data_IF_426198373043
#
_entry.id   IF_426198373043
#
_cell.length_a   1.000
_cell.length_b   1.000
_cell.length_c   1.000
_cell.angle_alpha   90.00
_cell.angle_beta   90.00
_cell.angle_gamma   90.00
#
_symmetry.space_group_name_H-M   'P 1'
#
loop_
_entity.id
_entity.type
_entity.pdbx_description
1 polymer ?
#
# COMPACT_ATOMS: atom_id res chain seq x y z
N UNK A 1 24.75 -10.99 10.41
CA UNK A 1 24.11 -10.12 9.38
C UNK A 1 24.41 -9.78 8.35
N UNK A 2 23.47 -10.13 7.49
CA UNK A 2 23.73 -10.84 6.41
C UNK A 2 23.30 -9.83 5.03
N UNK A 3 23.24 -8.80 4.42
CA UNK A 3 22.20 -8.12 3.31
C UNK A 3 22.61 -8.69 1.94
N UNK A 4 21.07 -8.86 1.29
CA UNK A 4 20.75 -9.34 0.00
C UNK A 4 21.71 -8.89 -0.53
N UNK A 5 22.59 -8.59 -1.50
CA UNK A 5 23.28 -7.91 -2.41
C UNK A 5 22.39 -8.29 -4.00
N UNK A 6 21.66 -6.27 -3.92
CA UNK A 6 21.48 -6.26 -5.27
C UNK A 6 21.99 -6.95 -6.57
N UNK A 7 21.52 -7.99 -7.14
CA UNK A 7 22.03 -8.66 -8.37
C UNK A 7 21.47 -7.59 -9.66
N UNK A 8 21.78 -6.42 -9.99
CA UNK A 8 21.77 -6.39 -12.00
C UNK A 8 21.60 -4.92 -11.65
N UNK A 9 20.62 -4.78 -11.05
CA UNK A 9 19.59 -3.38 -11.08
C UNK A 9 20.12 -1.96 -10.51
N UNK A 10 20.48 -1.21 -11.28
CA UNK A 10 21.14 0.24 -11.83
C UNK A 10 21.24 0.55 -10.11
N UNK A 11 21.80 1.52 -9.92
CA UNK A 11 21.82 2.29 -8.23
C UNK A 11 21.07 3.61 -8.06
N UNK A 12 20.32 3.68 -9.09
CA UNK A 12 19.68 4.76 -9.27
C UNK A 12 18.49 4.60 -8.44
N UNK A 13 18.01 4.10 -7.37
CA UNK A 13 16.60 4.10 -6.73
C UNK A 13 17.11 4.06 -5.38
N UNK A 14 18.42 4.68 -4.73
CA UNK A 14 18.26 5.51 -3.78
C UNK A 14 17.48 6.88 -2.87
N UNK A 15 16.78 6.96 -3.94
CA UNK A 15 15.83 8.15 -3.87
C UNK A 15 14.53 7.88 -2.38
N UNK A 16 14.32 8.77 -2.15
CA UNK A 16 12.86 9.13 -1.19
C UNK A 16 11.46 9.20 -2.08
N UNK A 17 11.49 8.22 -2.93
CA UNK A 17 10.57 8.20 -4.07
C UNK A 17 9.53 6.70 -3.10
N UNK A 18 8.45 6.90 -2.77
CA UNK A 18 7.44 6.20 -2.48
C UNK A 18 6.97 4.62 -3.45
N UNK A 19 7.90 5.27 -4.54
CA UNK A 19 7.27 3.94 -5.94
C UNK A 19 8.75 3.65 -6.64
N UNK A 20 8.35 2.66 -7.14
CA UNK A 20 9.45 2.01 -7.99
C UNK A 20 10.05 0.60 -6.74
N UNK A 21 11.23 0.20 -7.43
CA UNK A 21 12.03 -1.32 -6.62
C UNK A 21 12.51 -0.61 -5.81
N UNK A 22 12.46 -0.79 -4.56
CA UNK A 22 13.37 -0.86 -3.44
C UNK A 22 13.09 -1.89 -2.40
N UNK A 23 13.98 -1.88 -1.00
CA UNK A 23 14.19 -2.56 0.08
C UNK A 23 12.33 -1.69 0.95
N UNK A 24 11.57 -2.44 1.21
CA UNK A 24 10.19 -1.62 1.68
C UNK A 24 11.08 -1.13 3.06
N UNK A 25 11.04 -0.38 4.09
CA UNK A 25 11.11 0.16 5.10
C UNK A 25 10.16 -0.07 6.10
N UNK A 26 10.28 -1.19 7.01
CA UNK A 26 9.55 -1.37 8.66
C UNK A 26 8.51 0.29 8.85
N UNK A 27 9.98 1.31 9.22
CA UNK A 27 9.40 2.61 9.12
C UNK A 27 10.83 3.36 9.64
N UNK A 28 10.83 4.34 9.06
CA UNK A 28 11.96 5.17 9.76
C UNK A 28 12.43 5.02 11.20
N UNK A 29 11.87 5.10 11.93
CA UNK A 29 12.45 4.44 13.00
C UNK A 29 12.62 3.35 13.74
N UNK A 30 13.02 2.21 12.29
CA UNK A 30 13.90 0.95 12.68
C UNK A 30 14.27 0.77 12.03
N UNK A 31 15.80 0.37 12.49
CA UNK A 31 16.66 0.01 11.41
C UNK A 31 16.83 -1.17 10.65
N UNK A 32 15.83 -2.30 11.24
CA UNK A 32 15.55 -3.13 10.55
C UNK A 32 15.14 -2.94 9.22
N UNK A 33 15.62 -4.56 8.19
CA UNK A 33 15.31 -4.59 7.13
C UNK A 33 14.30 -5.61 7.05
N UNK A 34 13.02 -5.55 6.21
CA UNK A 34 12.47 -6.92 5.60
C UNK A 34 13.34 -7.80 5.19
N UNK A 35 13.11 -9.07 5.24
CA UNK A 35 13.60 -10.05 4.33
C UNK A 35 12.61 -10.34 2.89
N UNK A 36 12.90 -8.97 2.24
CA UNK A 36 12.02 -9.05 1.35
C UNK A 36 12.40 -7.72 0.42
N UNK A 37 12.47 -7.73 -1.03
CA UNK A 37 12.27 -6.99 -1.92
C UNK A 37 11.12 -6.12 -2.35
N UNK A 38 11.00 -4.82 -2.57
CA UNK A 38 9.98 -4.58 -3.25
C UNK A 38 9.67 -3.80 -4.62
N UNK A 39 8.14 -3.46 -4.93
CA UNK A 39 7.95 -2.94 -6.14
C UNK A 39 6.64 -1.96 -5.94
N UNK A 40 6.99 -0.80 -5.57
CA UNK A 40 5.45 -0.28 -5.63
C UNK A 40 4.92 0.78 -6.64
N UNK A 41 3.84 0.69 -6.68
CA UNK A 41 2.90 1.43 -7.76
C UNK A 41 2.20 2.29 -7.44
N UNK A 42 1.86 3.77 -7.83
CA UNK A 42 1.24 4.14 -7.25
C UNK A 42 0.96 5.18 -8.83
N UNK A 43 -0.58 5.32 -8.10
CA UNK A 43 -1.03 6.01 -9.59
C UNK A 43 -1.16 5.18 -11.17
N UNK A 44 -0.49 5.98 -12.30
CA UNK A 44 -0.48 5.18 -13.41
C UNK A 44 0.31 4.01 -13.50
N UNK A 45 0.21 3.05 -13.65
CA UNK A 45 1.24 2.01 -14.09
C UNK A 45 2.42 2.50 -15.61
N UNK A 46 2.14 3.17 -16.38
CA UNK A 46 2.72 3.21 -17.88
C UNK A 46 4.23 3.66 -17.26
N UNK A 47 4.82 4.53 -16.48
CA UNK A 47 5.91 4.90 -15.99
C UNK A 47 6.54 3.88 -15.07
N UNK A 48 5.86 3.32 -14.22
CA UNK A 48 6.69 2.13 -13.86
C UNK A 48 6.83 0.60 -14.86
N UNK A 49 5.89 0.67 -15.66
CA UNK A 49 6.20 -0.51 -16.43
C UNK A 49 7.40 -0.20 -17.62
N UNK A 50 7.07 0.66 -18.08
CA UNK A 50 8.45 1.19 -18.35
C UNK A 50 10.00 0.92 -17.84
N UNK A 51 10.00 1.33 -16.68
CA UNK A 51 11.14 0.79 -15.73
C UNK A 51 11.46 -0.29 -16.02
N UNK A 52 10.50 -1.51 -15.42
CA UNK A 52 10.77 -3.16 -15.29
C UNK A 52 11.02 -4.25 -16.87
N UNK A 53 9.97 -3.17 -17.59
CA UNK A 53 10.16 -4.05 -19.21
C UNK A 53 10.60 -3.12 -20.36
N UNK A 54 11.27 -2.59 -20.23
CA UNK A 54 11.71 -1.55 -21.37
C UNK A 54 10.93 -2.15 -22.78
N UNK A 55 11.53 -3.02 -23.31
CA UNK A 55 10.78 -3.62 -24.57
C UNK A 55 9.53 -4.35 -24.74
N UNK A 56 8.83 -4.67 -23.26
CA UNK A 56 7.87 -5.38 -23.33
C UNK A 56 6.52 -4.96 -22.26
N UNK A 57 6.76 -3.30 -22.06
CA UNK A 57 5.88 -2.83 -21.22
C UNK A 57 4.42 -3.01 -21.45
N UNK A 58 3.99 -3.39 -22.56
CA UNK A 58 2.69 -3.23 -22.76
C UNK A 58 1.95 -4.37 -22.45
N UNK A 59 2.13 -5.35 -21.65
CA UNK A 59 1.57 -6.73 -21.90
C UNK A 59 1.05 -6.25 -19.92
N UNK A 60 2.39 -5.45 -19.33
CA UNK A 60 2.44 -5.63 -18.14
C UNK A 60 1.75 -4.54 -17.64
N UNK A 61 1.81 -3.54 -18.21
CA UNK A 61 1.06 -1.92 -17.94
C UNK A 61 -0.67 -2.28 -18.13
N UNK A 62 -1.07 -3.26 -19.63
CA UNK A 62 -2.65 -3.42 -19.59
C UNK A 62 -2.80 -4.21 -18.70
N UNK A 63 -1.93 -5.20 -17.73
CA UNK A 63 -2.70 -5.97 -17.09
C UNK A 63 -2.73 -5.53 -15.66
N UNK A 64 -1.93 -4.37 -15.39
CA UNK A 64 -1.83 -3.93 -13.85
C UNK A 64 -2.71 -2.56 -13.81
N UNK A 65 -3.42 -2.38 -14.96
CA UNK A 65 -4.30 -1.12 -15.26
C UNK A 65 -5.70 -2.13 -15.18
N UNK A 66 -5.69 -3.24 -15.73
CA UNK A 66 -7.27 -3.74 -15.49
C UNK A 66 -7.21 -4.48 -14.16
N UNK A 67 -6.05 -5.02 -13.67
CA UNK A 67 -6.12 -5.61 -12.17
C UNK A 67 -6.18 -4.02 -10.85
N UNK A 68 -5.92 -2.88 -11.14
CA UNK A 68 -6.27 -1.89 -10.34
C UNK A 68 -7.37 -1.21 -10.01
N UNK A 69 -7.90 -1.49 -11.41
CA UNK A 69 -9.53 -1.54 -11.75
C UNK A 69 -10.73 -2.16 -10.86
N UNK A 70 -10.29 -3.20 -11.50
CA UNK A 70 -11.05 -4.75 -10.33
C UNK A 70 -10.90 -4.41 -8.59
N UNK A 71 -9.66 -4.15 -8.41
CA UNK A 71 -9.42 -3.81 -6.89
C UNK A 71 -9.51 -2.56 -6.03
N UNK A 72 -10.23 -1.68 -7.14
CA UNK A 72 -10.72 -0.18 -6.57
C UNK A 72 -11.71 -0.71 -6.23
N UNK A 73 -12.65 -1.49 -7.90
CA UNK A 73 -14.13 -1.59 -7.36
C UNK A 73 -14.28 -2.55 -6.34
N UNK A 74 -13.75 -3.87 -6.30
CA UNK A 74 -13.84 -4.49 -5.19
C UNK A 74 -13.75 -3.63 -3.27
N UNK A 75 -12.69 -2.47 -3.47
CA UNK A 75 -12.68 -2.08 -2.11
C UNK A 75 -13.75 -1.04 -1.83
N UNK A 76 -14.59 0.01 -3.05
CA UNK A 76 -15.52 0.34 -2.51
C UNK A 76 -16.26 -0.40 -2.16
N UNK A 77 -16.95 -1.92 -3.16
CA UNK A 77 -17.97 -2.30 -2.45
C UNK A 77 -17.65 -2.87 -0.93
N UNK A 78 -16.58 -3.33 -0.48
CA UNK A 78 -16.00 -3.57 0.97
C UNK A 78 -16.37 -2.41 1.97
N UNK A 79 -15.77 -1.45 1.50
CA UNK A 79 -16.00 0.08 2.67
C UNK A 79 -17.39 0.08 2.83
N UNK A 80 -18.19 0.17 1.61
CA UNK A 80 -19.79 0.61 1.69
C UNK A 80 -20.35 -0.37 2.45
N UNK A 81 -20.23 -1.72 2.17
CA UNK A 81 -20.91 -3.02 3.14
C UNK A 81 -20.32 -2.76 4.68
N UNK A 82 -18.85 -2.15 5.06
CA UNK A 82 -18.97 -1.85 6.44
C UNK A 82 -19.31 -0.51 6.85
N UNK A 83 -19.53 0.44 5.74
CA UNK A 83 -20.11 1.96 6.32
C UNK A 83 -21.61 1.22 6.74
N UNK A 84 -22.19 0.82 5.54
CA UNK A 84 -23.45 0.38 5.92
C UNK A 84 -23.74 -0.48 6.88
N UNK A 85 -22.73 -1.46 7.39
CA UNK A 85 -23.33 -2.05 8.72
C UNK A 85 -22.83 -1.28 10.13
N UNK A 86 -22.51 -0.43 10.12
CA UNK A 86 -22.67 1.10 11.23
C UNK A 86 -23.35 1.90 10.90
N UNK A 87 -24.46 1.84 10.18
CA UNK A 87 -25.60 2.75 9.90
C UNK A 87 -25.33 3.91 9.38
N UNK A 88 -23.71 4.21 8.91
CA UNK A 88 -24.22 5.49 7.44
C UNK A 88 -24.36 5.47 6.44
N UNK A 89 -24.60 6.18 5.77
CA UNK A 89 -25.23 6.48 4.39
C UNK A 89 -24.67 6.71 3.69
N UNK A 90 -25.07 6.84 2.35
CA UNK A 90 -23.65 7.09 0.81
C UNK A 90 -23.77 8.66 1.23
N UNK A 91 -24.53 9.77 1.82
CA UNK A 91 -24.14 11.02 2.17
C UNK A 91 -23.49 11.35 3.35
N UNK A 92 -22.93 9.84 3.91
CA UNK A 92 -21.96 10.44 5.03
C UNK A 92 -20.50 10.19 4.88
N UNK A 93 -20.61 9.10 3.45
CA UNK A 93 -19.44 8.65 3.32
C UNK A 93 -18.93 9.10 2.11
N UNK A 94 -19.41 10.41 1.33
CA UNK A 94 -19.25 11.48 0.20
C UNK A 94 -18.01 11.86 0.66
N UNK A 95 -17.12 12.05 1.84
CA UNK A 95 -15.85 12.10 1.84
C UNK A 95 -14.66 11.59 1.24
N UNK A 96 -15.64 10.56 0.66
CA UNK A 96 -14.52 9.37 0.40
C UNK A 96 -14.45 9.35 -1.53
N UNK A 97 -15.81 9.66 -1.79
CA UNK A 97 -16.28 9.68 -3.37
C UNK A 97 -15.79 10.94 -4.03
N UNK A 98 -15.99 12.05 -3.19
CA UNK A 98 -16.08 13.54 -3.68
C UNK A 98 -14.68 14.23 -4.02
N UNK A 99 -14.01 14.61 -4.64
CA UNK A 99 -12.91 15.61 -4.87
C UNK A 99 -13.55 16.97 -5.61
N UNK A 100 -13.82 18.01 -5.45
CA UNK A 100 -14.49 19.30 -5.83
C UNK A 100 -13.56 19.85 -7.12
N UNK A 101 -12.08 18.71 -7.17
CA UNK A 101 -12.09 19.65 -8.59
C UNK A 101 -10.89 18.35 -9.23
N UNK A 102 -12.15 18.06 -10.32
CA UNK A 102 -11.05 17.17 -11.73
C UNK A 102 -10.59 15.95 -11.54
N UNK A 103 -9.39 15.44 -10.33
CA UNK A 103 -8.88 14.21 -10.92
C UNK A 103 -8.44 14.43 -9.42
N UNK A 104 -9.43 13.23 -8.48
CA UNK A 104 -8.79 12.75 -7.21
C UNK A 104 -9.43 11.30 -6.91
N UNK A 105 -9.22 10.32 -7.75
CA UNK A 105 -9.51 8.85 -6.49
C UNK A 105 -8.83 8.46 -5.73
N UNK A 106 -9.32 8.25 -4.67
CA UNK A 106 -8.69 7.76 -3.47
C UNK A 106 -7.35 7.15 -3.94
N UNK A 107 -6.36 7.59 -3.19
CA UNK A 107 -4.69 6.97 -3.52
C UNK A 107 -5.19 5.83 -3.28
N UNK A 108 -4.21 5.17 -4.41
CA UNK A 108 -4.19 3.33 -4.25
C UNK A 108 -2.36 3.05 -4.45
N UNK A 109 -1.68 2.19 -3.38
CA UNK A 109 -0.75 2.03 -3.45
C UNK A 109 -0.72 0.39 -3.78
N UNK A 110 0.16 -0.06 -4.57
CA UNK A 110 0.18 -1.19 -4.98
C UNK A 110 1.75 -1.72 -4.91
N UNK A 111 1.79 -2.82 -4.02
CA UNK A 111 2.72 -2.76 -3.18
C UNK A 111 3.14 -4.72 -3.75
N UNK A 112 4.00 -4.94 -4.46
CA UNK A 112 4.55 -6.25 -5.21
C UNK A 112 5.70 -6.88 -3.96
N UNK A 113 6.05 -7.75 -3.68
CA UNK A 113 6.62 -8.16 -2.09
C UNK A 113 7.23 -9.74 -3.06
N UNK A 114 8.58 -9.81 -3.10
CA UNK A 114 9.44 -11.05 -3.39
C UNK A 114 10.11 -11.03 -2.34
N UNK A 115 9.76 -12.84 -1.85
CA UNK A 115 10.34 -12.99 -0.59
C UNK A 115 11.66 -14.38 -1.14
N UNK A 116 12.82 -13.88 -1.25
CA UNK A 116 13.82 -14.85 -1.52
C UNK A 116 14.03 -15.85 -0.54
N UNK A 117 14.87 -16.97 -0.87
CA UNK A 117 15.12 -18.13 0.08
C UNK A 117 16.11 -17.53 1.59
N UNK A 118 15.44 -18.03 2.20
CA UNK A 118 16.37 -17.43 3.41
C UNK A 118 16.73 -18.97 4.43
N UNK A 119 18.05 -18.67 4.40
CA UNK A 119 19.10 -19.49 5.08
C UNK A 119 18.77 -19.77 6.67
N UNK A 120 18.30 -19.17 7.24
CA UNK A 120 17.45 -19.12 8.83
C UNK A 120 16.35 -18.24 9.00
N UNK A 121 15.10 -19.17 8.53
CA UNK A 121 13.79 -18.91 8.42
C UNK A 121 13.18 -18.86 9.99
N UNK A 122 14.13 -19.01 11.44
CA UNK A 122 13.44 -18.90 12.88
C UNK A 122 13.67 -18.00 13.59
N UNK A 123 14.56 -16.97 12.66
CA UNK A 123 15.26 -15.89 13.84
C UNK A 123 13.82 -15.20 14.01
N UNK A 124 14.09 -14.53 15.14
CA UNK A 124 12.66 -13.83 15.44
C UNK A 124 12.72 -12.43 15.02
N UNK A 125 11.47 -11.91 14.01
CA UNK A 125 10.98 -11.18 13.72
C UNK A 125 9.90 -10.09 14.86
N UNK A 126 10.41 -8.65 14.68
CA UNK A 126 9.34 -8.21 15.47
C UNK A 126 8.53 -7.31 14.99
N UNK A 127 7.45 -7.96 14.52
CA UNK A 127 5.73 -7.35 13.70
C UNK A 127 4.80 -7.93 14.11
N UNK A 128 3.64 -6.91 13.99
CA UNK A 128 2.18 -7.49 14.72
C UNK A 128 1.75 -8.33 13.50
N UNK A 129 1.96 -8.04 12.51
CA UNK A 129 1.94 -9.01 11.27
C UNK A 129 3.23 -9.43 10.19
N UNK A 130 3.50 -10.59 9.85
CA UNK A 130 4.51 -11.24 9.77
C UNK A 130 4.50 -11.75 8.31
N UNK A 131 5.59 -11.81 7.61
CA UNK A 131 5.68 -12.73 6.09
C UNK A 131 6.67 -13.80 6.77
N UNK A 132 6.44 -14.84 6.29
CA UNK A 132 7.47 -15.69 6.58
C UNK A 132 8.07 -16.30 5.74
N UNK A 133 9.60 -16.55 5.97
CA UNK A 133 10.55 -17.24 4.62
C UNK A 133 10.74 -18.25 4.45
N UNK A 134 11.43 -18.96 3.46
CA UNK A 134 11.31 -20.32 3.36
C UNK A 134 12.58 -20.48 2.65
N UNK A 135 13.33 -21.99 3.18
CA UNK A 135 14.26 -22.02 2.61
C UNK A 135 14.06 -23.11 1.19
N UNK A 136 12.94 -23.14 1.06
CA UNK A 136 12.87 -24.01 -0.57
C UNK A 136 12.48 -23.75 -1.66
N UNK A 137 11.51 -22.55 -0.99
CA UNK A 137 10.83 -21.90 -2.68
C UNK A 137 10.85 -20.19 -2.10
N UNK A 138 11.00 -19.57 -3.41
CA UNK A 138 11.01 -18.71 -3.16
C UNK A 138 8.83 -18.20 -3.22
N UNK A 139 9.16 -16.81 -2.45
CA UNK A 139 7.14 -16.42 -2.37
C UNK A 139 7.13 -15.01 -3.27
N UNK A 140 6.20 -14.71 -3.81
CA UNK A 140 5.74 -13.53 -4.34
C UNK A 140 4.30 -13.00 -3.98
N UNK A 141 4.07 -12.03 -3.69
CA UNK A 141 2.40 -11.70 -2.88
C UNK A 141 2.41 -9.92 -3.44
N UNK A 142 0.98 -9.16 -3.67
CA UNK A 142 0.66 -8.48 -4.08
C UNK A 142 -0.07 -8.27 -3.30
N UNK A 143 -0.05 -6.44 -2.62
CA UNK A 143 -0.72 -6.08 -1.49
C UNK A 143 -1.19 -4.60 -2.31
N UNK A 144 -2.59 -4.17 -1.80
CA UNK A 144 -3.05 -3.21 -2.48
C UNK A 144 -3.55 -2.68 -1.37
N UNK A 145 -3.25 -1.32 -1.28
CA UNK A 145 -3.60 -0.40 -0.30
C UNK A 145 -4.50 0.42 -0.89
N UNK A 146 -6.04 0.89 -0.29
CA UNK A 146 -6.67 1.59 -0.57
C UNK A 146 -6.84 2.58 0.40
N UNK A 147 -6.88 3.82 0.08
CA UNK A 147 -6.87 5.07 1.08
C UNK A 147 -7.35 6.22 0.47
N UNK A 148 -7.76 7.33 1.30
CA UNK A 148 -8.14 8.62 0.66
C UNK A 148 -6.99 9.57 0.65
N UNK A 149 -7.18 10.38 -0.38
CA UNK A 149 -6.02 11.41 -0.42
C UNK A 149 -6.14 12.72 0.34
N UNK A 150 -5.02 13.23 0.79
CA UNK A 150 -5.08 14.51 1.27
C UNK A 150 -6.27 14.95 1.93
N UNK A 151 -6.93 14.07 2.86
CA UNK A 151 -7.94 14.29 3.72
C UNK A 151 -7.49 14.30 5.11
N UNK A 152 -8.56 15.28 5.93
CA UNK A 152 -8.88 14.84 7.33
C UNK A 152 -9.47 13.88 7.41
N UNK A 153 -8.79 12.87 8.37
CA UNK A 153 -9.43 11.64 9.12
C UNK A 153 -10.09 12.32 10.56
N UNK A 154 -10.96 11.90 10.82
CA UNK A 154 -11.91 12.10 12.04
C UNK A 154 -12.56 10.57 12.28
N UNK A 155 -12.97 10.10 14.23
CA UNK A 155 -14.29 9.82 14.08
C UNK A 155 -15.06 10.21 13.00
N UNK A 156 -16.35 10.03 13.04
CA UNK A 156 -17.67 10.01 11.91
C UNK A 156 -18.67 10.50 13.52
N UNK A 157 -19.19 11.69 13.62
CA UNK A 157 -20.12 11.85 14.61
C UNK A 157 -20.51 11.61 14.78
N UNK A 158 -21.70 10.75 13.79
CA UNK A 158 -22.70 9.93 13.78
C UNK A 158 -22.73 8.54 14.72
N UNK A 159 -21.46 8.12 14.95
CA UNK A 159 -20.92 7.00 15.44
C UNK A 159 -20.41 7.44 17.28
N UNK A 160 -20.67 8.85 17.43
CA UNK A 160 -20.12 9.11 18.85
C UNK A 160 -21.12 9.43 19.63
N UNK A 161 -21.29 8.28 20.93
CA UNK A 161 -22.34 8.83 22.04
C UNK A 161 -21.98 8.48 23.49
N UNK A 162 -22.78 8.78 24.14
CA UNK A 162 -22.08 8.69 25.66
C UNK A 162 -21.53 7.07 26.02
N UNK A 163 -21.48 6.21 25.19
CA UNK A 163 -21.37 4.71 25.45
C UNK A 163 -19.83 4.68 24.31
N UNK A 164 -19.61 5.36 23.54
CA UNK A 164 -18.67 5.30 22.49
C UNK A 164 -18.01 6.86 21.83
N UNK A 165 -17.30 7.04 23.25
CA UNK A 165 -16.71 8.64 23.09
C UNK A 165 -15.40 8.65 22.16
N UNK A 166 -15.26 9.93 21.95
CA UNK A 166 -14.23 10.44 20.83
C UNK A 166 -12.82 9.78 21.57
N UNK A 167 -11.95 8.68 20.58
CA UNK A 167 -10.79 8.24 21.16
C UNK A 167 -9.87 8.68 20.30
N UNK A 168 -10.19 9.00 18.48
CA UNK A 168 -8.74 9.50 18.04
C UNK A 168 -9.49 11.25 17.72
N UNK A 169 -7.72 11.84 17.85
CA UNK A 169 -7.84 13.44 17.62
C UNK A 169 -8.20 13.00 15.55
N UNK A 170 -8.35 14.54 15.21
CA UNK A 170 -8.80 14.61 13.76
C UNK A 170 -7.00 14.57 13.06
N UNK A 171 -6.82 13.67 12.09
CA UNK A 171 -5.09 14.11 11.60
C UNK A 171 -5.61 13.87 9.87
N UNK A 172 -4.69 14.76 9.36
CA UNK A 172 -4.80 14.43 7.95
C UNK A 172 -4.28 13.17 7.58
N UNK A 173 -3.90 12.58 6.63
CA UNK A 173 -3.72 11.59 5.88
C UNK A 173 -1.95 11.56 5.62
N UNK A 174 -2.20 12.40 5.19
CA UNK A 174 -0.38 12.86 5.19
C UNK A 174 0.15 12.83 6.06
N UNK A 175 0.10 13.34 7.29
CA UNK A 175 0.44 13.30 8.76
C UNK A 175 0.71 11.61 9.40
N UNK A 176 0.05 11.30 8.75
CA UNK A 176 -0.68 9.61 9.58
C UNK A 176 0.62 8.70 8.74
N UNK A 177 1.28 8.84 7.61
CA UNK A 177 1.20 8.18 6.62
C UNK A 177 2.93 8.77 6.23
N UNK A 178 3.35 9.79 6.34
CA UNK A 178 4.66 10.82 5.94
C UNK A 178 5.16 10.78 4.56
N UNK A 179 3.66 10.79 3.69
CA UNK A 179 3.91 11.82 2.45
C UNK A 179 4.15 12.90 2.41
#
# INVERSE_FOLDING_TARGET
>A
MFQVTNRGVPKQVIGCEITGYGLPRISTFFSKLFWSEGFSIMGSPLHHARQLRPNHHFNFYNVMVEYQKELMGLSERILGLMFTSLGLTQEDIKCLSESKNGSKHPHALLQQNSYPLCPDPTRPWTALHRALVNQTRHRLSIAYCYGPKDVNISPSIKLVDHDHPILYRPVTWKRVFGF
#
